data_IF_087807119911
#
_entry.id   IF_087807119911
#
_cell.length_a   1.000
_cell.length_b   1.000
_cell.length_c   1.000
_cell.angle_alpha   90.00
_cell.angle_beta   90.00
_cell.angle_gamma   90.00
#
_symmetry.space_group_name_H-M   'P 1'
#
loop_
_entity.id
_entity.type
_entity.pdbx_description
1 polymer ?
#
# COMPACT_ATOMS: atom_id res chain seq x y z
N UNK A 1 57.01 -6.18 9.41
CA UNK A 1 57.61 -4.77 8.60
C UNK A 1 57.66 -3.60 10.29
N UNK A 2 56.53 -3.79 10.82
CA UNK A 2 56.54 -2.97 12.13
C UNK A 2 57.50 -3.47 12.95
N UNK A 3 57.81 -4.54 13.39
CA UNK A 3 59.21 -5.16 13.83
C UNK A 3 60.43 -4.97 13.53
N UNK A 4 60.75 -4.72 12.23
CA UNK A 4 62.09 -4.26 11.22
C UNK A 4 62.19 -3.17 12.01
N UNK A 5 64.19 -3.25 12.17
CA UNK A 5 64.60 -2.08 12.62
C UNK A 5 65.33 -1.17 11.19
N UNK A 6 64.83 -0.27 11.21
CA UNK A 6 65.65 1.26 10.63
C UNK A 6 67.02 0.61 10.05
N UNK A 7 67.42 0.57 9.12
CA UNK A 7 68.88 0.25 8.43
C UNK A 7 70.05 1.37 9.19
N UNK A 8 69.30 2.92 9.11
CA UNK A 8 70.06 3.88 9.75
C UNK A 8 69.76 4.22 10.98
N UNK A 9 68.91 3.99 11.75
CA UNK A 9 68.64 3.76 13.36
C UNK A 9 68.72 3.21 14.01
N UNK A 10 69.03 1.73 13.59
CA UNK A 10 68.60 0.45 14.42
C UNK A 10 67.33 0.95 15.28
N UNK A 11 66.11 1.61 15.21
CA UNK A 11 65.29 1.57 15.44
C UNK A 11 64.16 0.78 15.02
N UNK A 12 62.99 -0.06 15.86
CA UNK A 12 61.78 -0.62 15.24
C UNK A 12 60.99 0.98 14.64
N UNK A 13 60.69 0.10 13.35
CA UNK A 13 59.77 0.97 12.29
C UNK A 13 58.10 1.45 13.23
N UNK A 14 57.87 0.46 13.91
CA UNK A 14 56.55 0.67 14.89
C UNK A 14 55.52 0.79 13.71
N UNK A 15 53.95 0.16 14.60
CA UNK A 15 53.34 -0.13 13.95
C UNK A 15 52.39 1.28 13.33
N UNK A 16 52.72 2.74 13.73
CA UNK A 16 51.81 3.53 13.40
C UNK A 16 52.62 4.31 12.15
N UNK A 17 53.76 4.11 11.75
CA UNK A 17 54.77 4.48 10.95
C UNK A 17 54.16 3.54 9.69
N UNK A 18 54.50 2.07 10.00
CA UNK A 18 53.87 1.47 8.53
C UNK A 18 52.51 1.51 8.07
N UNK A 19 51.69 1.77 9.23
CA UNK A 19 50.26 2.19 9.42
C UNK A 19 50.19 3.21 7.61
N UNK A 20 51.03 4.41 8.52
CA UNK A 20 50.76 5.58 7.80
C UNK A 20 51.28 5.47 6.36
N UNK A 21 52.10 4.82 5.92
CA UNK A 21 53.01 4.36 5.23
C UNK A 21 52.22 3.79 3.51
N UNK A 22 51.58 2.68 4.40
CA UNK A 22 50.90 1.64 3.74
C UNK A 22 49.20 2.19 3.25
N UNK A 23 49.06 3.35 3.91
CA UNK A 23 47.70 3.78 3.65
C UNK A 23 46.63 2.92 4.33
N UNK A 24 47.40 2.35 5.58
CA UNK A 24 46.32 1.29 6.33
C UNK A 24 45.64 1.82 7.92
N UNK A 25 44.17 1.45 8.15
CA UNK A 25 44.09 2.15 9.28
C UNK A 25 44.70 1.00 10.66
N UNK A 26 45.47 1.62 11.19
CA UNK A 26 45.39 0.75 12.93
C UNK A 26 45.19 -0.02 13.37
N UNK A 27 43.85 0.67 13.18
CA UNK A 27 42.52 -0.33 14.01
C UNK A 27 42.28 -1.81 13.03
N UNK A 28 42.11 -1.54 11.88
CA UNK A 28 41.86 -2.47 10.99
C UNK A 28 43.29 -3.70 11.00
N UNK A 29 44.64 -2.96 11.42
CA UNK A 29 45.74 -3.98 11.31
C UNK A 29 45.74 -4.54 13.30
N UNK A 30 45.05 -4.29 14.08
CA UNK A 30 44.57 -5.14 15.05
C UNK A 30 43.64 -5.72 15.23
N UNK A 31 42.47 -5.59 14.58
CA UNK A 31 41.26 -6.39 14.33
C UNK A 31 42.28 -7.41 13.67
N UNK A 32 42.97 -7.45 12.67
CA UNK A 32 42.96 -8.37 11.86
C UNK A 32 44.06 -9.72 12.78
N UNK A 33 45.07 -8.93 13.97
CA UNK A 33 45.72 -9.80 14.65
C UNK A 33 45.07 -10.48 15.74
N UNK A 34 43.57 -9.97 16.05
CA UNK A 34 43.04 -10.85 16.71
C UNK A 34 42.55 -11.97 16.14
N UNK A 35 42.75 -13.28 16.79
CA UNK A 35 42.55 -14.32 16.29
C UNK A 35 40.53 -14.21 16.50
N UNK A 36 40.04 -13.73 15.39
CA UNK A 36 38.38 -14.49 15.70
C UNK A 36 38.07 -15.56 16.10
N UNK A 37 37.30 -15.41 17.27
CA UNK A 37 36.79 -16.15 17.95
C UNK A 37 36.15 -17.33 16.89
N UNK A 38 36.40 -18.34 17.29
CA UNK A 38 35.73 -19.62 16.76
C UNK A 38 34.01 -19.05 16.14
N UNK A 39 33.95 -18.82 14.83
CA UNK A 39 32.17 -18.15 14.67
C UNK A 39 31.11 -18.48 15.51
N UNK A 40 31.27 -18.37 16.87
CA UNK A 40 30.65 -18.02 17.75
C UNK A 40 29.59 -16.91 16.86
N UNK A 41 28.06 -17.03 16.61
CA UNK A 41 27.15 -16.44 15.82
C UNK A 41 27.16 -14.98 16.56
N UNK A 42 28.56 -13.84 16.05
CA UNK A 42 27.98 -12.61 16.77
C UNK A 42 26.60 -12.50 17.11
N UNK A 43 26.21 -11.75 17.93
CA UNK A 43 25.16 -11.27 18.09
C UNK A 43 24.96 -9.99 17.78
N UNK A 44 23.76 -9.79 16.82
CA UNK A 44 24.10 -8.54 15.73
C UNK A 44 23.77 -7.59 16.65
N UNK A 45 24.41 -6.37 16.45
CA UNK A 45 24.38 -5.10 17.88
C UNK A 45 23.21 -4.97 17.45
N UNK A 46 21.93 -4.35 18.08
CA UNK A 46 20.54 -3.83 18.47
C UNK A 46 19.78 -4.33 19.53
N UNK A 47 18.72 -3.66 20.00
CA UNK A 47 18.20 -4.35 21.12
C UNK A 47 17.45 -5.46 20.42
N UNK A 48 17.55 -6.72 21.31
CA UNK A 48 16.50 -7.71 20.84
C UNK A 48 14.98 -7.52 21.18
N UNK A 49 14.30 -7.79 20.00
CA UNK A 49 13.06 -7.35 19.65
C UNK A 49 12.29 -7.94 20.49
N UNK A 50 10.51 -7.27 20.98
CA UNK A 50 10.16 -8.17 21.74
C UNK A 50 9.60 -9.15 21.58
N UNK A 51 9.98 -10.17 20.52
CA UNK A 51 9.39 -11.57 20.08
C UNK A 51 10.54 -12.18 19.29
N UNK A 52 10.66 -13.59 19.47
CA UNK A 52 11.41 -14.21 18.25
C UNK A 52 11.19 -13.90 16.63
N UNK A 53 11.86 -14.78 15.88
CA UNK A 53 11.76 -14.10 14.17
C UNK A 53 10.59 -15.57 14.31
N UNK A 54 10.40 -16.45 15.21
CA UNK A 54 9.32 -17.43 14.98
C UNK A 54 8.02 -16.92 15.26
N UNK A 55 7.91 -16.47 16.27
CA UNK A 55 6.56 -15.48 16.77
C UNK A 55 6.15 -14.57 15.69
N UNK A 56 7.41 -13.62 15.60
CA UNK A 56 7.61 -12.83 14.34
C UNK A 56 6.58 -13.31 12.96
N UNK A 57 6.96 -14.51 12.73
CA UNK A 57 6.36 -15.53 11.74
C UNK A 57 5.28 -15.34 11.69
N UNK A 58 4.51 -16.04 12.97
CA UNK A 58 3.28 -16.29 13.24
C UNK A 58 2.46 -15.17 13.12
N UNK A 59 3.00 -14.16 13.87
CA UNK A 59 2.37 -12.93 13.67
C UNK A 59 1.89 -12.16 12.39
N UNK A 60 3.28 -12.38 11.58
CA UNK A 60 2.85 -11.83 10.05
C UNK A 60 1.78 -12.82 9.87
N UNK A 61 1.70 -14.09 9.50
CA UNK A 61 0.85 -14.87 9.50
C UNK A 61 -0.54 -14.64 9.72
N UNK A 62 -0.86 -14.96 10.18
CA UNK A 62 -1.96 -14.11 11.19
C UNK A 62 -2.98 -13.02 10.80
N UNK A 63 -1.87 -12.05 10.53
CA UNK A 63 -1.92 -10.35 9.58
C UNK A 63 -2.37 -10.62 8.06
N UNK A 64 -1.64 -11.77 7.54
CA UNK A 64 -1.90 -11.78 6.07
C UNK A 64 -3.14 -12.27 6.16
N UNK A 65 -3.32 -13.67 7.02
CA UNK A 65 -4.78 -14.62 6.51
C UNK A 65 -6.12 -13.56 7.31
N UNK A 66 -5.95 -12.93 8.20
CA UNK A 66 -6.83 -12.36 9.13
C UNK A 66 -7.54 -11.32 8.19
N UNK A 67 -6.94 -10.43 7.69
CA UNK A 67 -7.21 -8.46 6.83
C UNK A 67 -8.07 -9.25 5.25
N UNK A 68 -8.01 -10.42 4.37
CA UNK A 68 -8.69 -10.87 3.27
C UNK A 68 -7.68 -10.51 2.22
N UNK A 69 -7.01 -9.38 1.88
CA UNK A 69 -6.47 -9.15 0.89
C UNK A 69 -4.77 -9.74 0.92
N UNK A 70 -4.24 -10.37 -0.01
CA UNK A 70 -3.29 -11.34 -0.58
C UNK A 70 -2.63 -10.12 -0.95
N UNK A 71 -0.89 -10.62 -0.60
CA UNK A 71 -0.31 -10.25 -1.88
C UNK A 71 0.45 -9.15 -0.87
N UNK A 72 0.37 -8.42 0.55
CA UNK A 72 0.62 -7.00 0.84
C UNK A 72 1.88 -7.35 1.07
N UNK A 73 2.53 -5.72 0.49
CA UNK A 73 4.10 -5.92 1.05
C UNK A 73 4.25 -5.33 2.26
N UNK A 74 5.80 -5.77 2.30
CA UNK A 74 6.23 -5.78 4.19
C UNK A 74 6.00 -4.65 5.03
N UNK A 75 6.07 -3.57 4.37
CA UNK A 75 5.92 -2.32 4.82
C UNK A 75 4.36 -2.29 5.61
N UNK A 76 3.08 -2.70 4.65
CA UNK A 76 2.26 -2.69 5.23
C UNK A 76 1.77 -3.56 6.25
N UNK A 77 2.42 -5.05 6.32
CA UNK A 77 2.55 -5.92 7.23
C UNK A 77 3.13 -5.20 8.68
N UNK A 78 4.13 -4.12 8.21
CA UNK A 78 5.40 -3.78 9.29
C UNK A 78 4.24 -2.80 10.16
N UNK A 79 3.57 -1.67 9.48
CA UNK A 79 2.43 -1.05 10.10
C UNK A 79 1.44 -1.80 10.58
N UNK A 80 0.58 -2.80 10.35
CA UNK A 80 -0.43 -3.55 11.10
C UNK A 80 0.27 -4.17 12.11
N UNK A 81 1.50 -4.55 11.89
CA UNK A 81 1.99 -5.31 13.20
C UNK A 81 2.40 -4.50 14.28
N UNK A 82 2.87 -2.67 13.94
CA UNK A 82 2.73 -1.95 15.03
C UNK A 82 1.33 -1.30 15.78
N UNK A 83 0.38 -1.39 15.00
CA UNK A 83 -1.12 -0.80 15.44
C UNK A 83 -1.07 -2.02 16.28
N UNK A 84 -0.83 -3.61 16.20
CA UNK A 84 -1.22 -4.42 16.99
C UNK A 84 0.04 -4.68 18.40
N UNK A 85 0.67 -3.59 18.13
CA UNK A 85 1.27 -3.47 19.42
C UNK A 85 2.98 -4.60 19.35
N UNK A 86 2.87 -4.89 18.13
CA UNK A 86 4.08 -5.94 17.56
C UNK A 86 5.59 -5.16 17.36
N UNK A 87 6.06 -4.69 18.27
CA UNK A 87 7.55 -3.79 17.85
C UNK A 87 8.51 -4.55 17.07
N UNK A 88 8.83 -5.10 15.69
CA UNK A 88 9.74 -4.87 14.89
C UNK A 88 10.33 -3.88 14.49
N UNK A 89 11.38 -3.86 13.50
CA UNK A 89 11.93 -2.90 12.40
C UNK A 89 11.35 -3.36 11.16
N UNK A 90 10.92 -2.54 10.19
CA UNK A 90 10.39 -3.08 8.90
C UNK A 90 11.65 -3.83 8.02
N UNK A 91 13.12 -3.73 8.57
CA UNK A 91 13.55 -4.13 7.58
C UNK A 91 14.21 -5.92 8.06
N UNK A 92 14.01 -6.03 9.37
CA UNK A 92 13.01 -7.80 10.97
C UNK A 92 12.19 -7.98 9.45
N UNK A 93 10.84 -7.38 9.58
CA UNK A 93 9.98 -8.23 9.21
C UNK A 93 10.23 -8.19 7.35
N UNK A 94 10.87 -7.56 6.65
CA UNK A 94 11.15 -7.57 5.20
C UNK A 94 12.12 -9.25 5.54
N UNK A 95 12.86 -9.72 6.25
CA UNK A 95 13.33 -10.64 6.15
C UNK A 95 13.17 -12.03 6.51
N UNK A 96 12.47 -11.94 7.30
CA UNK A 96 11.84 -12.53 8.21
C UNK A 96 10.75 -13.37 6.82
N UNK A 97 9.52 -12.04 6.25
CA UNK A 97 8.49 -12.58 5.24
C UNK A 97 9.54 -13.43 4.06
N UNK A 98 10.93 -13.11 4.20
CA UNK A 98 11.40 -13.59 2.76
C UNK A 98 11.86 -15.30 2.71
N UNK A 99 12.28 -15.64 4.44
CA UNK A 99 12.72 -16.68 4.92
C UNK A 99 11.63 -17.62 5.12
N UNK A 100 10.43 -17.12 4.93
CA UNK A 100 9.31 -17.52 5.67
C UNK A 100 8.30 -17.69 3.84
N UNK A 101 8.69 -17.54 2.58
CA UNK A 101 8.18 -17.25 1.58
C UNK A 101 6.51 -16.41 1.62
N UNK A 102 6.86 -15.19 2.66
CA UNK A 102 5.52 -14.63 2.93
C UNK A 102 5.71 -13.32 2.23
N UNK A 103 6.58 -13.20 1.13
CA UNK A 103 7.06 -11.75 0.55
C UNK A 103 5.73 -11.65 -0.44
N UNK A 104 4.91 -10.00 -0.62
CA UNK A 104 4.10 -10.45 -2.18
C UNK A 104 4.81 -10.37 -3.50
N UNK A 105 4.08 -11.20 -4.36
CA UNK A 105 4.59 -11.91 -5.80
C UNK A 105 5.14 -10.13 -6.54
N UNK A 106 6.58 -10.44 -7.14
CA UNK A 106 7.23 -9.15 -7.62
C UNK A 106 6.43 -8.41 -8.82
N UNK A 107 5.45 -7.20 -8.64
CA UNK A 107 5.19 -7.19 -10.13
C UNK A 107 6.52 -6.74 -11.00
N UNK A 108 6.33 -6.76 -12.31
CA UNK A 108 6.65 -6.29 -13.35
C UNK A 108 6.81 -5.03 -13.40
N UNK A 109 7.45 -4.38 -13.17
CA UNK A 109 7.08 -2.52 -13.53
C UNK A 109 6.93 -2.90 -14.46
N UNK A 110 6.14 -1.61 -15.28
CA UNK A 110 5.50 -1.10 -16.50
C UNK A 110 6.54 -0.65 -17.55
N UNK A 111 6.81 -1.11 -18.70
CA UNK A 111 8.51 -0.64 -19.39
C UNK A 111 8.43 0.18 -19.87
N UNK A 112 7.22 1.17 -19.76
CA UNK A 112 7.40 2.67 -20.39
C UNK A 112 6.52 3.16 -19.78
N UNK A 113 6.61 4.32 -18.96
CA UNK A 113 5.70 5.68 -18.59
C UNK A 113 5.55 6.34 -19.94
N UNK A 114 4.43 6.51 -20.61
CA UNK A 114 3.53 7.02 -21.64
C UNK A 114 3.85 8.74 -21.05
N UNK A 115 4.25 9.65 -21.32
CA UNK A 115 4.32 10.96 -21.12
C UNK A 115 2.72 11.67 -21.19
N UNK A 116 2.45 11.69 -19.65
CA UNK A 116 0.78 11.74 -19.35
C UNK A 116 0.98 13.77 -19.42
N UNK A 117 0.44 14.04 -20.01
CA UNK A 117 -0.45 15.54 -20.51
C UNK A 117 -1.87 16.07 -19.40
N UNK A 118 -1.34 15.93 -18.42
CA UNK A 118 -2.26 16.80 -17.37
C UNK A 118 -2.36 15.52 -16.53
N UNK A 119 -1.68 15.16 -15.06
CA UNK A 119 -2.17 14.43 -13.90
C UNK A 119 -3.30 15.78 -13.19
N UNK A 120 -4.50 14.91 -12.92
CA UNK A 120 -5.48 15.55 -12.19
C UNK A 120 -4.91 15.54 -10.82
N UNK A 121 -4.60 17.15 -9.88
CA UNK A 121 -4.20 17.23 -8.66
C UNK A 121 -5.07 17.85 -8.25
N UNK A 122 -5.26 17.24 -7.03
CA UNK A 122 -5.95 18.16 -6.16
C UNK A 122 -5.56 18.63 -4.46
N UNK A 123 -5.88 19.38 -4.20
CA UNK A 123 -4.75 20.40 -3.08
C UNK A 123 -5.50 19.82 -1.74
N UNK A 124 -6.61 19.83 -1.91
CA UNK A 124 -7.92 19.28 -0.52
C UNK A 124 -8.52 18.22 -1.03
N UNK A 125 -9.09 17.43 0.83
CA UNK A 125 -9.91 16.57 0.43
C UNK A 125 -11.19 16.95 0.17
N UNK A 126 -11.73 16.26 -0.30
CA UNK A 126 -13.22 16.62 -0.64
C UNK A 126 -12.90 17.54 -1.89
N UNK A 127 -12.55 17.69 -2.69
CA UNK A 127 -12.08 18.03 -4.29
C UNK A 127 -13.00 17.52 -5.05
N UNK A 128 -11.78 16.51 -5.38
CA UNK A 128 -12.93 15.64 -6.11
C UNK A 128 -12.54 13.88 -5.99
N UNK A 129 -13.60 13.42 -6.10
CA UNK A 129 -13.99 11.86 -6.26
C UNK A 129 -14.12 11.18 -7.59
N UNK A 130 -13.34 10.21 -7.55
CA UNK A 130 -13.27 9.17 -8.73
C UNK A 130 -14.38 8.11 -8.43
N UNK A 131 -15.03 7.86 -9.11
CA UNK A 131 -16.22 6.51 -9.25
C UNK A 131 -16.13 5.78 -10.53
N UNK A 132 -15.98 4.28 -9.90
CA UNK A 132 -15.56 3.50 -11.12
C UNK A 132 -16.34 1.78 -10.92
N UNK A 133 -16.60 1.43 -11.12
CA UNK A 133 -17.19 -0.50 -11.79
C UNK A 133 -16.37 -1.42 -12.01
N UNK A 134 -16.38 -2.66 -11.18
CA UNK A 134 -15.78 -3.81 -11.83
C UNK A 134 -16.67 -4.56 -11.49
N UNK A 135 -16.25 -5.95 -12.46
CA UNK A 135 -17.56 -7.24 -12.25
C UNK A 135 -16.58 -8.17 -11.61
N UNK A 136 -17.18 -9.02 -10.96
CA UNK A 136 -16.61 -10.41 -10.38
C UNK A 136 -17.34 -11.68 -10.73
N UNK A 137 -16.62 -12.36 -10.60
CA UNK A 137 -18.16 -13.84 -10.41
C UNK A 137 -18.15 -14.44 -9.22
N UNK A 138 -18.91 -15.01 -9.03
CA UNK A 138 -19.70 -15.77 -7.71
C UNK A 138 -19.80 -16.51 -7.49
N UNK A 139 -19.56 -17.45 -6.59
CA UNK A 139 -19.36 -18.76 -6.12
C UNK A 139 -20.15 -19.79 -6.88
N UNK A 140 -21.44 -19.16 -7.23
CA UNK A 140 -22.58 -19.76 -7.91
C UNK A 140 -22.37 -19.57 -9.24
N UNK A 141 -21.32 -19.59 -10.23
CA UNK A 141 -21.13 -18.91 -11.43
C UNK A 141 -22.11 -17.76 -11.86
N UNK A 142 -22.95 -16.68 -11.03
CA UNK A 142 -23.36 -15.90 -11.65
C UNK A 142 -22.37 -14.33 -11.17
N UNK A 143 -23.05 -12.94 -11.85
CA UNK A 143 -22.12 -11.74 -12.09
C UNK A 143 -22.51 -11.27 -10.82
N UNK A 144 -21.24 -10.66 -10.29
CA UNK A 144 -21.37 -9.59 -9.01
C UNK A 144 -20.88 -8.48 -9.71
N UNK A 145 -21.01 -6.95 -9.69
CA UNK A 145 -20.66 -5.56 -9.52
C UNK A 145 -20.17 -5.01 -8.19
N UNK A 146 -18.97 -4.64 -7.89
CA UNK A 146 -18.36 -3.89 -7.31
C UNK A 146 -18.37 -2.47 -7.65
N UNK A 147 -19.13 -1.09 -7.42
CA UNK A 147 -18.63 -0.09 -7.08
C UNK A 147 -17.84 0.58 -6.39
N UNK A 148 -16.98 1.85 -6.67
CA UNK A 148 -16.32 2.47 -5.07
C UNK A 148 -16.50 3.81 -5.81
N UNK A 149 -16.05 4.63 -4.67
CA UNK A 149 -15.98 6.16 -4.70
C UNK A 149 -14.65 6.27 -4.02
N UNK A 150 -13.79 6.88 -4.77
CA UNK A 150 -12.25 7.35 -4.11
C UNK A 150 -11.70 8.07 -4.40
N UNK A 151 -11.85 9.04 -3.15
CA UNK A 151 -10.86 10.56 -3.00
C UNK A 151 -9.39 10.81 -3.80
N UNK A 152 -9.41 12.00 -4.49
CA UNK A 152 -8.42 11.68 -5.47
C UNK A 152 -6.96 12.36 -4.73
N UNK A 153 -7.31 13.82 -3.43
CA UNK A 153 -5.94 14.11 -2.41
C UNK A 153 -5.32 13.08 -1.83
N UNK A 154 -6.28 12.12 -1.21
CA UNK A 154 -5.74 10.87 -0.24
C UNK A 154 -5.54 9.59 -0.92
N UNK A 155 -6.55 9.45 -1.67
CA UNK A 155 -6.66 7.91 -2.38
C UNK A 155 -7.47 6.85 -1.29
N UNK A 156 -8.44 7.83 -0.52
CA UNK A 156 -9.05 6.82 0.31
C UNK A 156 -10.46 6.45 -0.37
N UNK A 157 -11.10 4.91 0.38
CA UNK A 157 -11.84 5.00 -0.39
C UNK A 157 -13.18 5.51 0.38
N UNK A 158 -13.97 6.48 -0.24
CA UNK A 158 -14.86 7.26 0.69
C UNK A 158 -16.11 5.96 0.79
N UNK A 159 -16.20 5.21 -0.40
CA UNK A 159 -17.63 4.35 -0.48
C UNK A 159 -16.75 3.22 -1.35
N UNK A 160 -17.87 2.09 -0.76
CA UNK A 160 -17.53 0.70 -1.96
C UNK A 160 -18.52 0.12 -1.79
N UNK A 161 -19.74 -0.33 -2.74
CA UNK A 161 -21.35 -1.03 -2.73
C UNK A 161 -20.85 -2.22 -3.50
N UNK A 162 -21.09 -3.77 -3.23
CA UNK A 162 -21.36 -4.82 -4.26
C UNK A 162 -23.08 -5.35 -4.31
N UNK A 163 -23.01 -5.59 -5.97
CA UNK A 163 -24.53 -5.80 -6.12
C UNK A 163 -24.36 -7.08 -7.15
N UNK A 164 -25.77 -7.35 -7.47
CA UNK A 164 -25.78 -8.53 -8.32
C UNK A 164 -26.07 -7.48 -9.80
N UNK A 165 -26.74 -6.45 -9.59
CA UNK A 165 -26.83 -6.12 -10.76
C UNK A 165 -26.22 -4.86 -11.67
N UNK A 166 -25.93 -4.76 -12.65
CA UNK A 166 -25.13 -2.78 -12.91
C UNK A 166 -26.56 -2.08 -13.25
N UNK A 167 -26.62 -1.20 -12.53
CA UNK A 167 -27.72 -0.18 -12.49
C UNK A 167 -27.16 1.15 -11.51
N UNK A 168 -28.11 2.14 -12.29
CA UNK A 168 -27.95 3.57 -11.82
C UNK A 168 -28.17 3.84 -10.10
N UNK A 169 -28.54 3.08 -10.01
CA UNK A 169 -29.38 3.29 -8.26
C UNK A 169 -27.92 2.46 -7.33
N UNK A 170 -27.29 1.35 -7.91
CA UNK A 170 -26.15 0.55 -6.83
C UNK A 170 -24.82 1.61 -7.60
N UNK A 171 -24.45 2.20 -8.56
CA UNK A 171 -23.95 3.71 -9.09
C UNK A 171 -23.46 4.17 -8.06
N UNK A 172 -25.00 4.97 -7.26
CA UNK A 172 -24.87 5.94 -6.39
C UNK A 172 -24.74 6.09 -5.16
N UNK A 173 -24.91 4.43 -4.69
CA UNK A 173 -24.52 3.81 -3.03
C UNK A 173 -23.09 4.11 -2.68
N UNK A 174 -21.83 3.67 -3.23
CA UNK A 174 -20.76 4.58 -2.89
C UNK A 174 -20.63 5.69 -2.99
N UNK A 175 -21.52 6.55 -4.15
CA UNK A 175 -21.32 8.01 -4.04
C UNK A 175 -22.23 8.39 -2.17
N UNK A 176 -23.17 7.69 -2.00
CA UNK A 176 -23.97 8.30 -0.63
C UNK A 176 -23.50 8.12 0.37
N UNK A 177 -22.39 6.60 0.47
CA UNK A 177 -21.40 6.33 1.36
C UNK A 177 -20.45 7.67 1.96
N UNK A 178 -20.30 7.90 0.41
CA UNK A 178 -18.88 8.49 1.10
C UNK A 178 -19.56 10.21 1.61
N UNK A 179 -20.71 10.62 0.72
CA UNK A 179 -21.55 11.73 1.71
C UNK A 179 -21.55 11.98 2.90
N UNK A 180 -22.25 10.56 3.02
CA UNK A 180 -22.71 10.37 4.49
C UNK A 180 -21.14 10.25 5.48
N UNK A 181 -20.03 10.03 5.05
CA UNK A 181 -18.77 9.91 5.86
C UNK A 181 -18.42 10.92 5.71
N UNK A 182 -18.23 11.67 4.52
CA UNK A 182 -17.79 12.88 4.86
C UNK A 182 -18.17 14.47 5.35
N UNK A 183 -19.77 14.32 5.05
CA UNK A 183 -20.52 15.61 4.77
C UNK A 183 -21.64 15.45 5.95
N UNK A 184 -21.44 13.99 7.23
CA UNK A 184 -22.35 13.76 8.18
C UNK A 184 -24.04 13.81 7.68
N UNK A 185 -24.76 13.65 6.68
CA UNK A 185 -25.80 13.61 6.61
C UNK A 185 -26.09 13.49 4.70
N UNK A 186 -27.20 13.01 4.30
CA UNK A 186 -27.64 12.98 2.88
C UNK A 186 -28.67 14.21 2.75
N UNK A 187 -28.46 15.53 2.57
CA UNK A 187 -29.16 16.46 2.28
C UNK A 187 -29.21 17.36 0.94
N UNK A 188 -29.95 18.24 0.65
CA UNK A 188 -29.67 18.96 -0.85
C UNK A 188 -28.61 19.70 -0.84
N UNK A 189 -27.64 19.96 -1.39
CA UNK A 189 -26.04 20.63 -1.36
C UNK A 189 -25.28 20.39 -0.47
N UNK A 190 -25.54 18.89 -0.01
CA UNK A 190 -24.37 19.10 1.80
C UNK A 190 -23.01 19.02 0.96
N UNK A 191 -22.93 18.78 -0.44
CA UNK A 191 -21.46 18.28 -0.83
C UNK A 191 -21.43 19.32 -2.09
N UNK A 192 -21.44 20.49 -1.83
CA UNK A 192 -21.76 21.87 -2.57
C UNK A 192 -19.72 22.14 -2.23
N UNK A 193 -19.13 21.77 -3.61
CA UNK A 193 -17.73 22.19 -4.09
C UNK A 193 -17.15 21.06 -4.72
N UNK A 194 -17.79 19.67 -4.54
CA UNK A 194 -17.05 18.47 -4.43
C UNK A 194 -17.11 18.05 -6.37
N UNK A 195 -16.44 17.64 -7.05
CA UNK A 195 -16.56 17.44 -8.50
C UNK A 195 -16.49 15.32 -8.29
N UNK A 196 -17.18 14.65 -8.99
CA UNK A 196 -17.34 13.91 -9.28
C UNK A 196 -16.90 12.98 -10.40
N UNK A 197 -15.61 12.70 -10.68
CA UNK A 197 -15.15 11.60 -11.66
C UNK A 197 -16.08 10.54 -11.78
N UNK A 198 -15.98 10.34 -13.18
CA UNK A 198 -16.93 8.71 -13.52
C UNK A 198 -16.48 8.78 -15.25
N UNK A 199 -16.81 7.68 -15.69
CA UNK A 199 -16.35 7.64 -16.99
C UNK A 199 -18.05 7.48 -17.59
N UNK A 200 -18.33 7.27 -19.24
CA UNK A 200 -19.06 7.66 -19.77
C UNK A 200 -20.41 6.03 -19.92
N UNK A 201 -19.95 5.69 -19.10
CA UNK A 201 -20.96 4.59 -18.91
C UNK A 201 -22.55 5.09 -18.43
N UNK A 202 -23.36 3.81 -18.90
CA UNK A 202 -25.18 4.10 -18.96
C UNK A 202 -24.95 4.42 -17.59
N UNK A 203 -24.79 3.67 -16.28
CA UNK A 203 -25.28 4.45 -15.25
C UNK A 203 -25.39 5.29 -14.64
N UNK A 204 -23.58 5.69 -15.01
CA UNK A 204 -23.31 7.31 -14.53
C UNK A 204 -24.03 8.28 -15.60
N UNK A 205 -24.09 8.14 -17.07
CA UNK A 205 -25.17 9.12 -17.75
C UNK A 205 -26.66 9.13 -17.38
N UNK A 206 -27.02 8.35 -16.84
CA UNK A 206 -27.99 8.32 -16.46
C UNK A 206 -28.69 9.63 -15.84
N UNK A 207 -29.95 9.47 -16.04
CA UNK A 207 -31.03 10.82 -15.73
C UNK A 207 -30.92 10.95 -13.80
N UNK A 208 -31.31 9.73 -13.91
CA UNK A 208 -31.46 9.39 -12.43
C UNK A 208 -29.82 9.60 -11.34
N UNK A 209 -29.14 9.06 -12.26
CA UNK A 209 -27.67 9.36 -11.12
C UNK A 209 -27.35 11.14 -11.20
N UNK A 210 -27.28 11.56 -12.79
CA UNK A 210 -27.09 13.09 -12.79
C UNK A 210 -27.62 14.09 -11.55
N UNK A 211 -29.35 13.68 -11.47
CA UNK A 211 -30.43 14.42 -10.98
C UNK A 211 -30.06 14.23 -9.37
N UNK A 212 -29.54 12.81 -9.14
CA UNK A 212 -29.36 13.02 -7.56
C UNK A 212 -28.05 13.83 -7.37
N UNK A 213 -26.77 13.14 -7.92
CA UNK A 213 -25.74 14.01 -7.40
C UNK A 213 -25.63 15.39 -7.61
N UNK A 214 -26.54 16.17 -8.33
CA UNK A 214 -26.88 17.19 -8.73
C UNK A 214 -27.91 17.94 -7.43
N UNK A 215 -28.48 17.35 -6.68
CA UNK A 215 -29.25 17.55 -5.39
C UNK A 215 -28.29 17.72 -4.42
N UNK A 216 -27.32 16.63 -4.78
CA UNK A 216 -26.27 16.67 -3.75
C UNK A 216 -25.61 17.97 -3.54
N UNK A 217 -25.52 18.83 -4.86
CA UNK A 217 -24.74 19.65 -5.19
C UNK A 217 -23.24 19.21 -5.07
N UNK A 218 -23.35 18.00 -5.84
CA UNK A 218 -21.75 17.38 -6.70
C UNK A 218 -21.77 17.88 -8.16
N UNK A 219 -20.49 18.34 -8.32
CA UNK A 219 -20.56 18.65 -10.17
C UNK A 219 -19.93 17.40 -10.89
N UNK A 220 -20.82 17.31 -11.52
CA UNK A 220 -20.47 16.42 -12.90
C UNK A 220 -19.35 16.22 -13.33
N UNK A 221 -18.21 15.33 -13.58
CA UNK A 221 -16.83 15.65 -13.84
C UNK A 221 -16.35 14.31 -14.92
N UNK A 222 -17.39 13.97 -16.01
CA UNK A 222 -17.35 13.25 -17.02
C UNK A 222 -15.69 12.93 -17.30
N UNK A 223 -14.80 11.76 -17.26
CA UNK A 223 -13.76 11.96 -17.70
C UNK A 223 -13.33 12.18 -19.53
N UNK A 224 -12.74 12.69 -19.95
CA UNK A 224 -12.72 13.15 -21.76
C UNK A 224 -12.53 11.60 -22.39
N UNK A 225 -13.18 11.66 -23.88
CA UNK A 225 -13.89 10.48 -24.49
C UNK A 225 -12.48 9.99 -24.64
N UNK A 226 -11.70 8.42 -24.48
CA UNK A 226 -10.50 8.46 -25.43
C UNK A 226 -9.43 8.83 -24.16
N UNK A 227 -9.69 9.21 -23.12
CA UNK A 227 -8.00 9.63 -22.06
C UNK A 227 -9.12 9.14 -21.15
N UNK A 228 -7.94 8.20 -20.89
CA UNK A 228 -8.35 6.79 -19.53
C UNK A 228 -7.85 7.38 -18.34
N UNK A 229 -7.02 8.48 -18.68
CA UNK A 229 -6.17 8.64 -17.11
C UNK A 229 -6.72 10.05 -16.75
N UNK A 230 -8.09 9.98 -16.89
CA UNK A 230 -9.05 10.74 -15.87
C UNK A 230 -9.29 10.94 -15.10
N UNK A 231 -9.38 9.07 -14.26
CA UNK A 231 -9.79 8.64 -13.55
C UNK A 231 -8.69 7.36 -12.58
N UNK A 232 -7.82 8.05 -13.02
CA UNK A 232 -6.30 6.82 -13.26
C UNK A 232 -6.65 6.55 -11.17
N UNK A 233 -7.32 7.57 -10.43
CA UNK A 233 -7.34 7.16 -9.02
C UNK A 233 -8.43 5.82 -8.96
N UNK A 234 -9.29 6.13 -9.02
CA UNK A 234 -10.53 4.73 -8.86
C UNK A 234 -9.91 3.50 -9.72
N UNK A 235 -9.24 3.42 -10.95
CA UNK A 235 -8.65 2.80 -11.92
C UNK A 235 -7.78 1.64 -10.70
N UNK A 236 -6.98 2.87 -10.04
CA UNK A 236 -5.95 2.31 -9.48
C UNK A 236 -6.07 1.44 -8.34
N UNK A 237 -7.32 1.95 -7.58
CA UNK A 237 -8.24 1.28 -6.46
C UNK A 237 -8.81 -0.31 -6.95
N UNK A 238 -9.36 -0.05 -8.45
CA UNK A 238 -10.43 -1.17 -8.45
C UNK A 238 -9.05 -2.74 -9.61
N UNK A 239 -8.01 -2.02 -9.81
CA UNK A 239 -6.86 -2.97 -9.81
C UNK A 239 -6.28 -3.41 -8.64
N UNK A 240 -6.46 -2.54 -7.55
CA UNK A 240 -5.83 -3.26 -6.32
C UNK A 240 -6.72 -4.37 -6.00
N UNK A 241 -8.02 -3.90 -5.85
CA UNK A 241 -9.39 -4.99 -5.31
C UNK A 241 -9.40 -5.96 -5.94
N UNK A 242 -8.99 -5.93 -7.43
CA UNK A 242 -8.84 -7.19 -8.45
C UNK A 242 -8.14 -7.63 -7.68
N UNK A 243 -6.85 -7.59 -7.88
CA UNK A 243 -5.68 -8.37 -7.81
C UNK A 243 -5.40 -9.13 -6.20
N UNK A 244 -6.26 -8.49 -5.05
CA UNK A 244 -5.40 -9.21 -3.85
C UNK A 244 -7.07 -9.41 -3.05
N UNK A 245 -8.15 -8.94 -3.65
CA UNK A 245 -9.26 -9.39 -3.00
C UNK A 245 -9.99 -10.21 -4.44
N UNK A 246 -10.70 -9.83 -5.19
CA UNK A 246 -11.95 -10.33 -6.49
C UNK A 246 -11.37 -11.59 -6.90
N UNK A 247 -10.10 -12.10 -7.35
CA UNK A 247 -9.30 -12.63 -8.35
C UNK A 247 -8.89 -13.96 -7.32
N UNK A 248 -8.78 -13.70 -6.02
CA UNK A 248 -8.27 -14.74 -4.69
C UNK A 248 -9.56 -15.40 -3.68
N UNK A 249 -10.56 -14.25 -3.58
CA UNK A 249 -11.79 -14.12 -3.29
C UNK A 249 -12.99 -14.21 -3.61
N UNK A 250 -14.06 -15.06 -3.31
CA UNK A 250 -15.42 -15.32 -3.93
C UNK A 250 -16.26 -14.03 -3.29
N UNK A 251 -17.40 -13.65 -4.15
CA UNK A 251 -18.19 -12.71 -3.55
C UNK A 251 -19.29 -12.56 -2.24
N UNK A 252 -19.18 -13.67 -2.23
CA UNK A 252 -20.37 -14.45 -1.38
C UNK A 252 -19.66 -13.81 0.52
N UNK A 253 -18.03 -14.55 0.48
CA UNK A 253 -17.02 -13.85 1.21
C UNK A 253 -16.84 -12.63 1.24
N UNK A 254 -16.96 -11.80 0.47
CA UNK A 254 -17.22 -10.49 0.51
C UNK A 254 -17.69 -9.99 1.51
N UNK A 255 -19.36 -9.88 0.57
CA UNK A 255 -20.54 -9.44 1.27
C UNK A 255 -20.91 -9.37 2.56
N UNK A 256 -20.23 -10.72 3.16
CA UNK A 256 -19.80 -11.06 4.37
C UNK A 256 -18.92 -10.10 5.46
N UNK A 257 -17.86 -9.92 5.02
CA UNK A 257 -16.78 -8.80 5.35
C UNK A 257 -17.42 -7.05 5.20
N UNK A 258 -18.11 -7.06 4.48
CA UNK A 258 -18.30 -5.55 4.05
C UNK A 258 -19.61 -5.10 5.43
N UNK A 259 -20.53 -5.89 5.29
CA UNK A 259 -21.29 -5.90 7.02
C UNK A 259 -20.71 -6.11 8.49
N UNK A 260 -19.62 -6.11 8.30
CA UNK A 260 -19.09 -6.11 9.90
C UNK A 260 -17.60 -5.13 10.15
N UNK A 261 -17.47 -4.20 9.05
CA UNK A 261 -15.79 -3.20 9.19
C UNK A 261 -16.16 -1.92 8.60
N UNK A 262 -17.24 -1.77 9.05
CA UNK A 262 -17.57 -0.26 9.25
C UNK A 262 -16.73 1.23 9.92
N UNK A 263 -15.11 0.94 9.53
CA UNK A 263 -13.88 1.49 9.68
C UNK A 263 -13.28 1.66 8.10
N UNK A 264 -13.50 3.25 8.06
CA UNK A 264 -12.58 3.50 6.62
C UNK A 264 -10.91 2.91 6.73
N UNK A 265 -10.46 1.91 5.77
CA UNK A 265 -9.04 1.61 5.51
C UNK A 265 -8.45 2.60 5.05
N UNK A 266 -7.55 3.37 4.99
CA UNK A 266 -7.05 4.32 4.30
C UNK A 266 -5.37 3.29 3.99
N UNK A 267 -5.59 3.23 2.63
CA UNK A 267 -4.75 2.78 1.83
C UNK A 267 -3.77 3.71 1.76
N UNK A 268 -2.74 3.91 2.56
CA UNK A 268 -1.27 4.56 2.22
C UNK A 268 -0.74 4.13 1.14
N UNK A 269 -0.68 4.71 0.00
CA UNK A 269 0.54 4.40 -1.22
C UNK A 269 1.85 4.37 -0.78
#
# INVERSE_FOLDING_TARGET
>A
MSQTLSPSFARRYGLARVARAWNVSRAGVYRARVEAPPYAARRRPGPVGACSDAELAEHIRLHITGFGFHGEGYRKIWARLRAAGVRASPRRVRRVMGEHGLLAPHRAGRTEAKAHDGTIVTDRVNEMWGTDMTQTITTNGGKAYVFVAVEHANSEIVGIHAARSANRFEALEPVRQGVHCCFGAITPGVARGLKLRHDHGSNYMSRDFQDEIECLGIEASPSFVREPEGNGVAERFIRTLKENLLWVRTFEELARRSSNSARPTTIAG
#
